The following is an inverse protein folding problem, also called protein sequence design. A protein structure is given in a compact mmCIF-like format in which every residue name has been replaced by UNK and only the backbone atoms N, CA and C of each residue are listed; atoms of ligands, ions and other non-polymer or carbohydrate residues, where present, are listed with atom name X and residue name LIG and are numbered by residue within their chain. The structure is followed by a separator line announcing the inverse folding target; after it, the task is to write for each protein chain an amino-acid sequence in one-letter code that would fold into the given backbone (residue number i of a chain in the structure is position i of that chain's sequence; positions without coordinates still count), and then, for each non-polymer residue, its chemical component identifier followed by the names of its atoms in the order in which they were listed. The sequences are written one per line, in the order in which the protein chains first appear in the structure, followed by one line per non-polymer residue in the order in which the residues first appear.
data_IF_983334861122
#
_entry.id   IF_983334861122
#
_cell.length_a   1.000
_cell.length_b   1.000
_cell.length_c   1.000
_cell.angle_alpha   90.00
_cell.angle_beta   90.00
_cell.angle_gamma   90.00
#
_symmetry.space_group_name_H-M   'P 1'
#
loop_
_entity.id
_entity.type
_entity.pdbx_description
1 polymer ?
#
# COMPACT_ATOMS: atom_id res chain seq x y z
N UNK A 1 23.02 -17.53 11.94
CA UNK A 1 21.96 -17.41 10.88
C UNK A 1 21.58 -15.51 10.64
N UNK A 2 21.88 -14.34 11.57
CA UNK A 2 21.95 -13.30 12.07
C UNK A 2 22.55 -12.70 10.49
N UNK A 3 23.98 -12.93 10.02
CA UNK A 3 24.86 -12.32 9.28
C UNK A 3 23.51 -12.49 8.13
N UNK A 4 23.35 -13.64 7.02
CA UNK A 4 22.06 -13.62 6.54
C UNK A 4 21.33 -12.55 6.29
N UNK A 5 20.55 -12.85 7.60
CA UNK A 5 19.01 -11.95 7.79
C UNK A 5 19.31 -10.21 7.27
N UNK A 6 20.69 -10.03 8.06
CA UNK A 6 20.95 -8.59 7.68
C UNK A 6 21.62 -8.36 5.99
N UNK A 7 21.71 -9.17 5.41
CA UNK A 7 22.13 -9.07 3.91
C UNK A 7 20.42 -9.20 3.49
N UNK A 8 20.04 -10.08 3.43
CA UNK A 8 18.53 -10.23 3.01
C UNK A 8 17.51 -8.55 3.34
N UNK A 9 17.77 -8.20 4.36
CA UNK A 9 17.07 -7.04 5.12
C UNK A 9 17.80 -5.50 4.22
N UNK A 10 19.22 -5.52 3.75
CA UNK A 10 19.85 -4.65 2.94
C UNK A 10 19.32 -4.42 1.48
N UNK A 11 19.44 -5.92 0.76
CA UNK A 11 18.98 -6.71 -0.44
C UNK A 11 16.98 -5.92 -0.63
N UNK A 12 16.48 -6.51 1.12
CA UNK A 12 14.87 -5.87 0.53
C UNK A 12 15.04 -4.37 0.73
N UNK A 13 15.40 -3.58 1.26
CA UNK A 13 15.46 -2.02 1.05
C UNK A 13 16.35 -2.03 0.70
N UNK A 14 16.77 -2.52 -0.30
CA UNK A 14 17.79 -1.72 -1.34
C UNK A 14 19.04 -0.53 -1.23
N UNK A 15 19.40 -0.74 0.03
CA UNK A 15 20.47 -0.51 0.18
C UNK A 15 21.82 -1.12 0.25
N UNK A 16 22.45 -0.64 -0.45
CA UNK A 16 24.01 -1.70 -1.41
C UNK A 16 25.01 -0.86 -2.12
N UNK A 17 26.01 -0.85 -2.06
CA UNK A 17 27.11 -0.57 -2.63
C UNK A 17 27.48 0.83 -2.34
N UNK A 18 27.53 1.01 -0.93
CA UNK A 18 28.05 2.07 0.04
C UNK A 18 28.62 1.42 1.23
N UNK A 19 29.74 2.29 1.49
CA UNK A 19 31.13 2.58 2.76
C UNK A 19 30.19 1.99 4.06
N UNK A 20 29.06 2.71 4.11
CA UNK A 20 28.52 2.73 5.25
C UNK A 20 27.64 1.26 5.31
N UNK A 21 26.72 0.91 3.98
CA UNK A 21 26.38 -0.18 4.21
C UNK A 21 27.01 -1.85 4.37
N UNK A 22 28.43 -1.57 4.58
CA UNK A 22 29.38 -1.94 4.32
C UNK A 22 29.67 -2.54 5.95
N UNK A 23 29.97 -0.72 6.59
CA UNK A 23 30.16 -0.73 8.21
C UNK A 23 29.12 -1.46 9.19
N UNK A 24 27.88 -1.09 8.59
CA UNK A 24 26.86 -1.25 9.47
C UNK A 24 26.58 -3.36 9.07
N UNK A 25 27.09 -3.87 8.25
CA UNK A 25 26.67 -5.15 8.02
C UNK A 25 27.93 -5.62 9.05
N UNK A 26 29.25 -5.05 8.79
CA UNK A 26 30.00 -5.48 9.50
C UNK A 26 30.05 -5.32 11.62
N UNK A 27 29.40 -4.16 11.46
CA UNK A 27 28.84 -4.10 13.27
C UNK A 27 27.74 -5.32 13.17
N UNK A 28 26.98 -5.68 12.78
CA UNK A 28 26.06 -6.33 12.74
C UNK A 28 26.64 -7.79 13.02
N UNK A 29 27.28 -7.93 11.92
CA UNK A 29 28.43 -9.39 12.32
C UNK A 29 28.87 -9.59 13.10
N UNK A 30 29.67 -8.53 13.64
CA UNK A 30 31.06 -8.17 15.05
C UNK A 30 29.58 -8.92 16.46
N UNK A 31 28.92 -8.41 16.34
CA UNK A 31 28.08 -8.50 17.47
C UNK A 31 27.50 -9.38 17.64
N UNK A 32 26.94 -10.35 16.36
CA UNK A 32 26.34 -11.59 16.14
C UNK A 32 27.17 -12.59 16.65
N UNK A 33 28.71 -12.13 17.20
CA UNK A 33 29.85 -13.70 16.88
C UNK A 33 30.31 -14.42 16.22
N UNK A 34 29.95 -13.79 14.64
CA UNK A 34 30.25 -14.39 13.39
C UNK A 34 31.29 -13.55 12.79
N UNK A 35 32.55 -14.13 12.99
CA UNK A 35 33.71 -13.33 11.67
C UNK A 35 33.61 -13.46 10.58
N UNK A 36 33.22 -12.56 9.76
CA UNK A 36 33.09 -12.59 8.40
C UNK A 36 34.22 -12.77 7.77
N UNK A 37 34.23 -14.28 6.90
CA UNK A 37 36.00 -14.03 6.13
C UNK A 37 35.36 -13.48 5.08
N UNK A 38 35.91 -12.53 4.90
CA UNK A 38 36.01 -11.57 3.65
C UNK A 38 36.48 -12.27 1.69
N UNK A 39 35.14 -12.24 1.79
CA UNK A 39 34.54 -12.65 -0.11
C UNK A 39 34.30 -11.33 -0.55
N UNK A 40 34.95 -10.79 -1.01
CA UNK A 40 34.40 -9.58 -2.18
C UNK A 40 33.34 -10.16 -3.44
N UNK A 41 32.63 -9.89 -3.63
CA UNK A 41 31.64 -10.51 -4.33
C UNK A 41 31.82 -9.76 -5.54
N UNK A 42 31.74 -10.30 -6.98
CA UNK A 42 32.60 -10.03 -7.81
C UNK A 42 31.24 -9.09 -8.55
N UNK A 43 31.42 -7.78 -9.09
CA UNK A 43 30.62 -6.82 -9.66
C UNK A 43 29.81 -7.33 -10.45
N UNK A 44 28.35 -7.10 -10.03
CA UNK A 44 27.06 -7.11 -10.89
C UNK A 44 27.39 -6.44 -12.15
N UNK A 45 26.79 -6.02 -13.63
CA UNK A 45 27.59 -4.94 -14.19
C UNK A 45 26.44 -3.74 -14.56
N UNK A 46 26.72 -2.88 -13.79
CA UNK A 46 26.08 -1.33 -13.46
C UNK A 46 25.22 -1.52 -15.28
N UNK A 47 24.09 -1.45 -15.11
CA UNK A 47 23.15 -0.76 -16.31
C UNK A 47 23.14 0.62 -15.21
N UNK A 48 24.06 1.98 -15.47
CA UNK A 48 23.77 3.12 -15.88
C UNK A 48 24.43 4.38 -15.90
N UNK A 49 24.21 4.66 -16.25
CA UNK A 49 25.78 6.10 -17.21
C UNK A 49 26.48 6.65 -15.88
N UNK A 50 27.66 7.23 -16.84
CA UNK A 50 28.70 7.15 -15.80
C UNK A 50 28.54 8.85 -15.39
N UNK A 51 28.20 9.43 -15.05
CA UNK A 51 28.23 10.49 -14.15
C UNK A 51 29.41 10.77 -13.05
N UNK A 52 30.39 11.29 -13.18
CA UNK A 52 31.51 11.89 -12.47
C UNK A 52 31.13 12.32 -11.49
N UNK A 53 31.55 11.18 -10.26
CA UNK A 53 30.70 11.65 -8.85
C UNK A 53 32.01 12.63 -7.75
N UNK A 54 31.60 13.27 -7.15
CA UNK A 54 33.19 14.13 -5.99
C UNK A 54 32.95 13.25 -5.01
N UNK A 55 34.18 13.36 -4.38
CA UNK A 55 34.74 11.83 -3.52
C UNK A 55 34.03 12.22 -1.78
N UNK A 56 33.39 13.96 -1.63
CA UNK A 56 33.60 14.18 -0.38
C UNK A 56 32.26 14.44 0.38
N UNK A 57 31.64 13.71 1.33
CA UNK A 57 30.42 13.55 1.64
C UNK A 57 29.49 12.18 1.81
N UNK A 58 30.56 11.13 1.66
CA UNK A 58 29.74 9.94 1.78
C UNK A 58 29.38 8.96 3.02
N UNK A 59 29.61 9.25 4.27
CA UNK A 59 29.39 8.50 5.64
C UNK A 59 28.12 8.36 6.06
N UNK A 60 27.13 8.52 5.93
CA UNK A 60 26.35 8.99 6.78
C UNK A 60 24.77 7.85 5.78
N UNK A 61 24.72 7.96 5.03
CA UNK A 61 23.43 7.70 3.38
C UNK A 61 22.40 6.40 4.04
N UNK A 62 23.21 5.00 4.85
CA UNK A 62 22.79 4.15 5.13
C UNK A 62 21.66 4.32 6.13
N UNK A 63 22.55 4.70 7.64
CA UNK A 63 22.17 5.20 8.68
C UNK A 63 20.75 6.26 8.37
N UNK A 64 20.74 7.14 7.59
CA UNK A 64 19.79 8.05 7.05
C UNK A 64 18.56 7.50 6.24
N UNK A 65 18.95 6.41 5.60
CA UNK A 65 18.02 5.75 4.86
C UNK A 65 17.18 4.52 5.46
N UNK A 66 17.69 4.00 7.01
CA UNK A 66 17.40 3.14 8.15
C UNK A 66 15.93 4.15 8.71
N UNK A 67 17.01 5.22 9.22
CA UNK A 67 16.18 6.20 10.13
C UNK A 67 14.98 6.24 9.21
N UNK A 68 15.17 7.30 8.42
CA UNK A 68 13.41 7.04 7.45
C UNK A 68 12.61 5.78 7.45
N UNK A 69 12.83 5.13 7.83
CA UNK A 69 11.49 3.44 7.63
C UNK A 69 11.49 3.38 8.62
N UNK A 70 12.52 3.25 9.63
CA UNK A 70 12.04 3.34 11.12
C UNK A 70 11.10 4.65 11.55
N UNK A 71 11.63 5.83 11.12
CA UNK A 71 10.43 6.99 11.93
C UNK A 71 9.09 6.77 10.72
N UNK A 72 8.89 5.99 9.60
CA UNK A 72 8.03 5.58 8.67
C UNK A 72 7.44 6.70 8.21
N UNK A 73 8.31 7.59 7.44
CA UNK A 73 8.26 8.44 6.43
C UNK A 73 7.25 7.82 4.91
N UNK A 74 6.91 9.45 4.53
CA UNK A 74 6.00 8.88 3.85
C UNK A 74 6.56 7.92 2.67
N UNK A 75 5.75 7.35 2.11
CA UNK A 75 6.10 6.03 1.07
C UNK A 75 5.79 6.90 -0.53
N UNK A 76 6.80 6.94 -1.22
CA UNK A 76 6.62 6.86 -2.48
C UNK A 76 6.05 6.25 -3.54
N UNK A 77 5.00 6.50 -3.94
CA UNK A 77 4.02 5.39 -4.94
C UNK A 77 3.92 5.40 -6.12
N UNK A 78 4.85 4.62 -6.91
CA UNK A 78 4.62 4.67 -8.50
C UNK A 78 4.00 3.44 -9.10
N UNK A 79 2.77 3.86 -9.69
CA UNK A 79 1.75 2.58 -10.02
C UNK A 79 1.24 2.97 -11.69
N UNK A 80 1.33 1.53 -12.13
CA UNK A 80 0.78 1.57 -13.92
C UNK A 80 -0.68 1.46 -13.46
N UNK A 81 -1.38 2.18 -13.95
CA UNK A 81 -2.73 2.90 -13.90
C UNK A 81 -3.58 1.76 -15.05
N UNK A 82 -2.69 2.35 -16.23
CA UNK A 82 -3.52 1.54 -17.41
C UNK A 82 -2.73 1.44 -18.54
N UNK A 83 -2.70 0.78 -19.91
CA UNK A 83 -2.19 0.82 -21.03
C UNK A 83 -2.70 1.28 -22.09
N UNK A 84 -2.45 1.81 -22.71
CA UNK A 84 -3.23 2.41 -24.28
C UNK A 84 -2.78 1.57 -25.25
N UNK A 85 -3.85 0.61 -25.55
CA UNK A 85 -3.33 -0.02 -27.07
C UNK A 85 -3.89 0.19 -28.15
N UNK A 86 -4.59 1.70 -28.37
CA UNK A 86 -5.68 2.01 -29.24
C UNK A 86 -5.65 3.60 -29.24
N UNK A 87 -5.61 4.31 -30.52
CA UNK A 87 -5.68 6.02 -30.22
C UNK A 87 -6.50 6.18 -29.88
N UNK A 88 -7.45 5.95 -29.90
CA UNK A 88 -9.11 6.20 -28.63
C UNK A 88 -8.42 5.76 -27.40
N UNK A 89 -8.10 5.23 -26.88
CA UNK A 89 -7.80 4.97 -25.17
C UNK A 89 -6.54 5.83 -25.00
N UNK A 90 -5.96 6.34 -26.14
CA UNK A 90 -4.81 7.47 -25.56
C UNK A 90 -5.81 8.88 -25.38
N UNK A 91 -6.59 9.11 -26.36
CA UNK A 91 -7.44 10.14 -26.30
C UNK A 91 -8.45 10.42 -25.19
N UNK A 92 -9.26 8.67 -24.71
CA UNK A 92 -9.62 8.53 -23.49
C UNK A 92 -9.25 8.83 -22.21
N UNK A 93 -7.86 8.55 -22.35
CA UNK A 93 -7.02 8.74 -21.31
C UNK A 93 -6.37 10.31 -20.64
N UNK A 94 -5.85 10.97 -21.95
CA UNK A 94 -5.72 12.24 -21.51
C UNK A 94 -6.48 13.14 -21.43
N UNK A 95 -8.03 13.05 -21.96
CA UNK A 95 -8.75 13.87 -22.04
C UNK A 95 -10.05 13.52 -20.41
N UNK A 96 -9.54 12.16 -19.60
CA UNK A 96 -9.86 11.96 -18.67
C UNK A 96 -8.82 12.75 -17.29
N UNK A 97 -7.51 12.38 -17.62
CA UNK A 97 -6.61 13.28 -16.42
C UNK A 97 -6.15 14.33 -16.94
N UNK A 98 -6.95 15.45 -17.89
CA UNK A 98 -6.68 16.94 -18.00
C UNK A 98 -8.65 17.24 -17.25
N UNK A 99 -9.59 16.31 -17.42
CA UNK A 99 -10.79 16.96 -17.53
C UNK A 99 -11.50 17.42 -18.59
N UNK A 100 -11.37 16.57 -19.68
CA UNK A 100 -11.47 18.06 -20.93
C UNK A 100 -11.01 19.41 -20.88
N UNK A 101 -9.94 19.01 -20.69
CA UNK A 101 -8.96 20.12 -20.55
C UNK A 101 -9.07 21.23 -19.91
N UNK A 102 -9.68 21.07 -18.63
CA UNK A 102 -9.59 21.67 -17.72
C UNK A 102 -8.70 22.00 -17.03
N UNK A 103 -7.67 21.37 -16.58
CA UNK A 103 -6.78 20.77 -15.86
C UNK A 103 -5.89 21.16 -17.40
N UNK A 104 -4.32 21.87 -16.91
CA UNK A 104 -3.36 22.06 -17.77
C UNK A 104 -2.42 20.64 -17.80
N UNK A 105 -2.10 20.03 -18.78
CA UNK A 105 -1.14 19.37 -18.81
C UNK A 105 -0.18 19.34 -19.10
N UNK A 106 1.46 19.03 -18.88
CA UNK A 106 2.91 19.72 -19.16
C UNK A 106 3.25 18.38 -20.03
N UNK A 107 3.81 18.76 -21.21
CA UNK A 107 4.40 17.57 -21.71
C UNK A 107 5.97 17.38 -21.72
N UNK A 108 7.06 16.62 -22.09
CA UNK A 108 8.67 15.97 -22.04
C UNK A 108 9.16 17.92 -22.49
N UNK A 109 8.62 18.40 -23.35
CA UNK A 109 9.32 19.56 -23.52
C UNK A 109 8.99 21.11 -22.73
N UNK A 110 7.99 20.80 -21.84
CA UNK A 110 7.70 21.70 -21.10
C UNK A 110 6.50 22.67 -21.07
N UNK A 111 5.92 22.22 -22.85
CA UNK A 111 4.41 23.05 -23.16
C UNK A 111 3.71 22.74 -22.40
N UNK A 112 2.94 23.54 -22.29
CA UNK A 112 1.44 23.69 -21.32
C UNK A 112 0.32 23.22 -22.16
N UNK A 113 -0.32 22.27 -22.37
CA UNK A 113 -1.74 21.69 -22.89
C UNK A 113 -2.70 22.45 -22.10
N UNK A 114 -3.84 23.62 -22.41
CA UNK A 114 -4.29 24.42 -21.96
C UNK A 114 -5.88 23.86 -21.88
N UNK A 115 -6.05 23.52 -23.22
CA UNK A 115 -7.76 23.72 -23.89
C UNK A 115 -7.47 22.29 -24.17
N UNK A 116 -8.39 21.54 -25.03
CA UNK A 116 -8.79 20.22 -25.50
C UNK A 116 -8.52 19.79 -27.17
N UNK A 117 -8.26 21.31 -27.67
CA UNK A 117 -7.49 21.52 -28.87
C UNK A 117 -6.20 21.15 -28.63
N UNK A 118 -5.19 21.54 -27.69
CA UNK A 118 -3.96 21.32 -27.54
C UNK A 118 -3.68 19.22 -27.38
N UNK A 119 -4.89 18.96 -26.62
CA UNK A 119 -4.71 17.57 -26.59
C UNK A 119 -5.05 16.69 -27.57
N UNK A 120 -5.80 17.31 -28.49
CA UNK A 120 -6.08 16.39 -30.22
C UNK A 120 -5.09 16.79 -30.83
N UNK A 121 -4.31 17.70 -30.94
CA UNK A 121 -3.43 18.09 -31.46
C UNK A 121 -2.11 17.06 -30.92
N UNK A 122 -1.85 16.76 -29.75
CA UNK A 122 -0.87 15.89 -28.93
C UNK A 122 -1.23 14.34 -29.57
N UNK A 123 -2.55 13.89 -29.33
CA UNK A 123 -2.61 12.55 -30.09
C UNK A 123 -2.92 12.24 -31.28
N UNK A 124 -3.11 13.15 -32.19
CA UNK A 124 -2.90 12.93 -33.57
C UNK A 124 -1.28 12.70 -33.76
N UNK A 125 -0.72 13.55 -33.42
CA UNK A 125 0.48 13.67 -33.80
C UNK A 125 1.21 12.13 -32.55
N UNK A 126 0.88 11.75 -32.10
CA UNK A 126 0.62 10.81 -31.26
C UNK A 126 0.72 9.56 -32.30
N UNK A 127 -0.57 9.25 -32.82
CA UNK A 127 -0.99 8.33 -34.04
C UNK A 127 -0.35 8.29 -35.15
N UNK A 128 0.38 9.60 -35.57
CA UNK A 128 0.82 9.88 -37.28
C UNK A 128 2.40 9.18 -36.80
N UNK A 129 2.92 8.71 -35.56
CA UNK A 129 4.21 8.23 -35.36
C UNK A 129 4.31 6.91 -35.62
N UNK A 130 5.23 6.53 -36.43
CA UNK A 130 5.46 4.75 -37.10
C UNK A 130 6.00 4.07 -36.10
N UNK A 131 4.65 3.31 -35.61
CA UNK A 131 5.01 2.14 -34.39
C UNK A 131 5.41 0.72 -35.48
N UNK A 132 6.66 0.02 -35.31
CA UNK A 132 6.70 -1.31 -36.06
C UNK A 132 5.50 -1.82 -35.30
N UNK A 133 4.86 -2.29 -36.46
CA UNK A 133 3.47 -2.58 -36.36
C UNK A 133 3.25 -3.91 -36.02
N UNK A 134 3.47 -4.39 -34.62
CA UNK A 134 2.64 -5.74 -34.28
C UNK A 134 1.72 -5.44 -33.48
N UNK A 135 0.63 -6.44 -34.20
CA UNK A 135 -0.91 -6.75 -33.73
C UNK A 135 -0.68 -6.94 -31.92
N UNK A 136 -1.67 -5.86 -31.47
CA UNK A 136 -1.78 -5.56 -30.09
C UNK A 136 -0.32 -4.54 -29.70
N UNK A 137 0.60 -4.19 -30.15
CA UNK A 137 1.54 -3.07 -29.67
C UNK A 137 0.94 -2.02 -28.62
N UNK A 138 1.62 -2.07 -27.60
CA UNK A 138 0.94 -0.88 -26.52
C UNK A 138 1.47 0.38 -27.33
N UNK A 139 1.02 1.59 -27.29
CA UNK A 139 0.73 2.51 -27.97
C UNK A 139 1.16 3.77 -26.69
N UNK A 140 0.67 3.79 -25.47
CA UNK A 140 0.89 4.41 -24.38
C UNK A 140 0.95 3.93 -22.98
N UNK A 141 1.55 3.97 -22.16
CA UNK A 141 1.67 3.48 -21.00
C UNK A 141 1.43 4.65 -19.50
N UNK A 142 0.30 4.62 -18.79
CA UNK A 142 -0.17 5.49 -17.68
C UNK A 142 0.25 5.15 -16.40
N UNK A 143 0.92 6.18 -15.89
CA UNK A 143 1.33 5.91 -14.85
C UNK A 143 0.82 6.91 -12.97
N UNK A 144 0.80 6.23 -12.44
CA UNK A 144 -0.02 7.34 -11.43
C UNK A 144 1.26 7.49 -10.48
N UNK A 145 1.51 8.76 -9.86
CA UNK A 145 2.43 9.05 -8.43
C UNK A 145 1.95 10.16 -7.71
N UNK A 146 2.03 9.29 -6.24
CA UNK A 146 0.75 9.58 -5.47
C UNK A 146 1.56 10.20 -3.98
N UNK A 147 1.56 10.89 -3.56
CA UNK A 147 1.87 11.37 -1.60
C UNK A 147 0.65 11.83 -0.90
N UNK A 148 1.02 11.60 0.55
CA UNK A 148 0.09 11.61 1.38
C UNK A 148 -0.44 12.98 1.42
N UNK A 149 -1.59 13.30 1.89
CA UNK A 149 -2.54 14.47 2.01
C UNK A 149 -1.62 15.05 2.68
N UNK A 150 -1.85 16.62 2.46
CA UNK A 150 -0.61 17.71 2.95
C UNK A 150 0.32 17.76 2.35
N UNK A 151 0.71 17.07 1.26
CA UNK A 151 2.66 17.57 0.65
C UNK A 151 2.36 18.79 0.36
N UNK A 152 3.54 19.42 -0.24
CA UNK A 152 3.82 20.70 -0.72
C UNK A 152 3.52 20.62 -2.11
N UNK A 153 2.61 21.18 -2.44
CA UNK A 153 2.06 20.84 -4.25
C UNK A 153 3.22 21.33 -5.39
N UNK A 154 3.83 22.35 -5.17
CA UNK A 154 4.99 22.82 -5.92
C UNK A 154 5.94 22.04 -5.98
N UNK A 155 6.27 21.63 -4.68
CA UNK A 155 7.28 20.61 -4.19
C UNK A 155 7.02 19.28 -4.96
N UNK A 156 5.92 18.56 -4.71
CA UNK A 156 5.44 17.55 -5.62
C UNK A 156 5.79 17.47 -7.16
N UNK A 157 5.35 18.30 -7.68
CA UNK A 157 5.29 19.18 -9.25
C UNK A 157 6.69 18.87 -9.75
N UNK A 158 7.34 19.84 -8.87
CA UNK A 158 9.01 19.91 -9.20
C UNK A 158 9.66 18.24 -9.44
N UNK A 159 9.41 17.50 -8.11
CA UNK A 159 9.68 16.47 -7.81
C UNK A 159 9.35 15.09 -9.15
N UNK A 160 7.94 15.38 -9.98
CA UNK A 160 7.31 14.58 -10.86
C UNK A 160 7.63 14.95 -11.74
N UNK A 161 8.55 16.39 -12.35
CA UNK A 161 8.80 16.75 -13.38
C UNK A 161 10.39 16.75 -13.41
N UNK A 162 11.23 16.50 -12.53
CA UNK A 162 12.37 15.85 -12.39
C UNK A 162 12.48 13.91 -12.48
N UNK A 163 11.39 13.52 -12.00
CA UNK A 163 11.35 12.26 -11.94
C UNK A 163 10.99 11.55 -13.64
N UNK A 164 10.03 12.55 -14.43
CA UNK A 164 9.76 12.26 -15.76
C UNK A 164 10.49 12.41 -16.60
N UNK A 165 11.78 13.51 -16.09
CA UNK A 165 12.46 13.67 -17.19
C UNK A 165 13.79 12.31 -16.93
N UNK A 166 13.47 11.72 -15.86
CA UNK A 166 14.93 10.53 -15.73
C UNK A 166 14.30 9.42 -16.02
N UNK A 167 13.33 9.62 -15.57
CA UNK A 167 12.67 7.80 -15.49
C UNK A 167 12.06 7.60 -16.92
N UNK A 168 11.69 8.83 -17.75
CA UNK A 168 11.23 8.30 -19.55
C UNK A 168 12.19 8.91 -20.20
N UNK A 169 13.66 8.95 -19.71
CA UNK A 169 14.04 9.52 -21.06
C UNK A 169 14.32 8.97 -22.14
N UNK A 170 14.36 10.12 -23.43
CA UNK A 170 14.01 9.51 -25.03
C UNK A 170 12.59 8.93 -25.17
N UNK A 171 11.94 9.31 -24.27
CA UNK A 171 10.02 9.17 -24.28
C UNK A 171 9.34 10.37 -24.07
N UNK A 172 8.60 10.25 -25.13
CA UNK A 172 7.38 11.36 -24.80
C UNK A 172 6.39 11.06 -23.90
N UNK A 173 6.32 11.98 -23.12
CA UNK A 173 5.12 12.29 -21.94
C UNK A 173 4.48 13.18 -22.29
N UNK A 174 3.21 13.03 -21.28
CA UNK A 174 2.14 14.73 -20.59
C UNK A 174 2.11 13.98 -19.17
N UNK A 175 2.23 14.96 -18.55
CA UNK A 175 1.93 14.82 -17.14
C UNK A 175 0.43 15.83 -17.01
N UNK A 176 -0.20 15.53 -15.88
CA UNK A 176 -1.49 16.54 -15.38
C UNK A 176 -1.24 16.03 -13.46
N UNK A 177 -1.35 16.90 -12.52
CA UNK A 177 -1.26 17.01 -11.10
C UNK A 177 -3.13 16.89 -10.77
N UNK A 178 -3.04 16.55 -10.22
CA UNK A 178 -4.31 16.60 -9.31
C UNK A 178 -4.19 16.92 -7.96
N UNK A 179 -4.75 17.78 -7.21
CA UNK A 179 -5.24 18.41 -6.10
C UNK A 179 -6.12 18.15 -5.49
N UNK A 180 -6.56 18.37 -4.28
CA UNK A 180 -7.82 18.27 -3.81
C UNK A 180 -8.93 19.72 -4.15
N UNK A 181 -7.68 20.94 -4.23
CA UNK A 181 -8.22 22.01 -4.69
C UNK A 181 -8.37 22.57 -6.05
N UNK A 182 -7.80 21.76 -7.20
CA UNK A 182 -7.86 21.84 -8.22
C UNK A 182 -8.25 21.01 -9.37
N UNK A 183 -8.75 19.47 -8.34
CA UNK A 183 -9.64 18.61 -9.41
C UNK A 183 -11.37 18.73 -9.16
N UNK A 184 -11.83 19.41 -10.17
CA UNK A 184 -13.02 19.39 -10.66
C UNK A 184 -14.09 18.59 -10.19
N UNK A 185 -13.13 16.76 -9.39
CA UNK A 185 -14.46 15.63 -9.43
C UNK A 185 -14.95 16.02 -7.85
N UNK A 186 -16.44 15.94 -7.48
CA UNK A 186 -17.09 16.19 -6.77
C UNK A 186 -16.31 15.11 -5.78
N UNK A 187 -16.05 14.13 -5.82
CA UNK A 187 -15.32 13.28 -4.89
C UNK A 187 -13.63 13.17 -5.14
N UNK A 188 -13.12 13.97 -5.51
CA UNK A 188 -11.62 14.30 -5.26
C UNK A 188 -10.92 13.75 -4.15
N UNK A 189 -9.76 13.19 -4.20
CA UNK A 189 -9.08 12.52 -3.49
C UNK A 189 -8.39 12.91 -2.79
N UNK A 190 -8.03 13.18 -1.30
CA UNK A 190 -7.79 14.40 -0.47
C UNK A 190 -6.17 14.18 -0.71
N UNK A 191 -5.47 13.45 -1.60
CA UNK A 191 -4.10 13.11 -1.64
C UNK A 191 -4.02 13.44 -3.08
N UNK A 192 -2.92 14.99 -3.21
CA UNK A 192 -1.67 14.87 -4.31
C UNK A 192 -0.68 13.97 -5.00
N UNK A 193 -1.73 14.11 -6.37
CA UNK A 193 -1.57 12.34 -7.26
C UNK A 193 -1.09 13.30 -9.05
N UNK A 194 0.16 12.67 -9.42
CA UNK A 194 0.39 13.07 -10.87
C UNK A 194 -0.50 11.83 -11.47
N UNK A 195 -0.87 11.84 -12.81
CA UNK A 195 -1.19 11.11 -13.66
C UNK A 195 0.05 11.33 -14.92
N UNK A 196 0.60 10.84 -15.39
CA UNK A 196 1.43 10.53 -16.23
C UNK A 196 0.79 9.36 -17.60
N UNK A 197 1.30 10.37 -18.96
CA UNK A 197 1.00 9.46 -20.25
C UNK A 197 1.65 9.14 -20.79
N UNK A 198 2.36 8.25 -20.76
CA UNK A 198 4.01 8.19 -21.53
C UNK A 198 3.45 7.02 -22.92
N UNK A 199 4.08 7.30 -23.90
CA UNK A 199 4.26 7.02 -25.18
C UNK A 199 5.71 5.63 -25.31
N UNK A 200 4.71 4.34 -25.33
CA UNK A 200 5.48 3.38 -25.22
C UNK A 200 6.40 3.34 -26.11
N UNK A 201 6.28 3.52 -27.42
CA UNK A 201 7.62 4.00 -28.34
C UNK A 201 7.97 5.22 -27.73
N UNK A 202 10.04 4.86 -28.01
CA UNK A 202 10.84 5.82 -27.69
C UNK A 202 11.01 6.33 -29.15
N UNK A 203 11.35 7.52 -29.25
CA UNK A 203 12.18 8.40 -30.28
C UNK A 203 13.21 8.20 -31.55
N UNK A 204 13.94 6.31 -30.46
CA UNK A 204 14.86 5.52 -30.83
C UNK A 204 14.40 4.39 -30.78
N UNK A 205 13.53 4.41 -30.97
CA UNK A 205 12.53 2.99 -30.99
C UNK A 205 12.65 1.75 -30.08
N UNK A 206 13.09 2.22 -28.77
CA UNK A 206 12.66 1.41 -28.03
C UNK A 206 11.32 1.38 -26.94
N UNK A 207 11.14 0.52 -26.30
CA UNK A 207 10.17 0.31 -25.66
C UNK A 207 9.88 0.58 -24.08
N UNK A 208 9.35 1.06 -23.66
CA UNK A 208 8.85 1.74 -21.92
C UNK A 208 8.86 0.28 -21.31
N UNK A 209 9.69 -0.34 -20.80
CA UNK A 209 9.53 -1.33 -19.73
C UNK A 209 8.82 -0.77 -18.68
N UNK A 210 8.20 -1.59 -17.80
CA UNK A 210 7.50 -1.09 -16.92
C UNK A 210 7.35 -2.48 -15.85
N UNK A 211 8.07 -3.39 -15.60
CA UNK A 211 7.62 -4.69 -15.38
C UNK A 211 8.46 -4.33 -13.88
N UNK A 212 8.17 -5.54 -12.65
CA UNK A 212 7.95 -5.58 -11.29
C UNK A 212 9.61 -4.92 -11.00
N UNK A 213 10.45 -5.35 -11.51
CA UNK A 213 11.67 -4.37 -11.49
C UNK A 213 11.78 -2.71 -11.69
N UNK A 214 11.23 -2.41 -12.97
CA UNK A 214 11.38 -1.17 -13.55
C UNK A 214 10.58 -0.39 -12.17
N UNK A 215 9.39 -0.77 -11.82
CA UNK A 215 8.57 0.11 -11.07
C UNK A 215 8.93 0.19 -9.62
N UNK A 216 9.87 -0.75 -9.60
CA UNK A 216 10.81 -0.96 -7.85
C UNK A 216 12.08 0.48 -8.51
N UNK A 217 12.27 0.35 -9.07
CA UNK A 217 13.50 1.58 -9.65
C UNK A 217 12.78 2.98 -9.94
N UNK A 218 11.59 3.18 -10.35
CA UNK A 218 10.76 4.03 -10.39
C UNK A 218 10.19 4.63 -8.97
N UNK A 219 9.80 3.72 -8.02
CA UNK A 219 9.88 4.14 -7.00
C UNK A 219 10.78 4.46 -5.94
N UNK A 220 12.00 3.90 -6.44
CA UNK A 220 13.58 4.74 -5.54
C UNK A 220 13.88 5.88 -6.04
N UNK A 221 13.37 5.99 -7.11
CA UNK A 221 14.09 7.28 -8.16
C UNK A 221 12.96 8.01 -7.64
N UNK A 222 11.77 8.17 -7.61
CA UNK A 222 10.55 9.32 -7.03
C UNK A 222 10.85 9.33 -5.89
N UNK A 223 11.22 8.72 -4.83
CA UNK A 223 11.70 8.69 -3.57
C UNK A 223 12.66 9.71 -3.34
N UNK A 224 13.60 9.64 -3.98
CA UNK A 224 14.88 10.53 -4.39
C UNK A 224 14.38 12.07 -4.66
N UNK A 225 13.80 12.13 -6.05
CA UNK A 225 13.83 12.99 -6.60
C UNK A 225 12.79 14.06 -5.44
N UNK A 226 11.66 13.37 -4.71
CA UNK A 226 11.16 14.09 -3.66
C UNK A 226 12.17 14.27 -2.48
N UNK A 227 12.60 14.15 -2.17
CA UNK A 227 13.71 14.36 -1.23
C UNK A 227 14.82 15.38 -1.70
N UNK A 228 14.97 15.46 -3.24
CA UNK A 228 15.87 16.65 -3.70
C UNK A 228 14.78 18.08 -3.68
N UNK A 229 13.90 17.98 -3.79
CA UNK A 229 12.93 19.15 -3.18
C UNK A 229 12.50 19.27 -1.77
N UNK A 230 13.07 18.77 -0.68
CA UNK A 230 12.72 18.65 0.46
C UNK A 230 11.39 17.86 0.92
N UNK A 231 11.04 16.93 0.13
CA UNK A 231 9.92 16.64 1.01
C UNK A 231 10.06 14.88 1.25
N UNK A 232 10.36 14.73 2.42
CA UNK A 232 10.50 13.33 2.95
C UNK A 232 9.63 12.65 2.60
N UNK A 233 10.37 11.35 1.76
CA UNK A 233 10.07 9.77 1.51
C UNK A 233 10.61 8.49 1.23
N UNK A 234 10.47 7.59 1.30
CA UNK A 234 11.08 6.47 1.03
C UNK A 234 10.36 5.59 0.20
N UNK A 235 11.11 4.72 -0.43
CA UNK A 235 10.40 3.57 -1.53
C UNK A 235 10.97 2.08 -0.65
N UNK A 236 9.95 1.26 0.15
CA UNK A 236 10.39 0.13 1.01
C UNK A 236 9.40 -0.84 0.09
N UNK A 237 9.50 -2.35 0.37
CA UNK A 237 8.59 -3.20 0.43
C UNK A 237 7.64 -3.47 1.21
N UNK A 238 6.40 -3.59 1.51
CA UNK A 238 5.81 -3.64 2.44
C UNK A 238 5.89 -4.67 3.41
N UNK A 239 6.87 -5.67 3.25
CA UNK A 239 7.48 -6.54 3.87
C UNK A 239 8.42 -6.02 4.73
N UNK A 240 9.05 -5.36 4.37
CA UNK A 240 9.97 -4.43 5.65
C UNK A 240 8.74 -3.47 6.59
N UNK A 241 7.77 -3.11 6.39
CA UNK A 241 7.01 -2.28 7.17
C UNK A 241 5.95 -3.33 7.93
N UNK A 242 6.11 -4.40 7.81
CA UNK A 242 5.25 -5.53 8.39
C UNK A 242 4.48 -5.48 7.87
N UNK A 243 3.58 -5.08 6.83
CA UNK A 243 2.14 -4.89 6.04
C UNK A 243 2.02 -6.47 5.50
N UNK A 244 1.74 -7.33 5.99
CA UNK A 244 1.18 -8.83 5.15
C UNK A 244 0.12 -8.60 4.30
N UNK A 245 -1.04 -8.32 4.44
CA UNK A 245 -2.35 -7.95 3.47
C UNK A 245 -1.58 -7.03 2.46
N UNK A 246 -2.58 -7.94 1.17
CA UNK A 246 -2.28 -6.96 0.34
C UNK A 246 -3.23 -5.77 0.34
N UNK A 247 -3.73 -4.37 -0.19
CA UNK A 247 -4.84 -3.75 -0.66
C UNK A 247 -5.84 -4.54 -1.33
N UNK A 248 -7.14 -4.10 -1.04
CA UNK A 248 -8.15 -4.44 -1.85
C UNK A 248 -7.58 -3.89 -3.25
N UNK A 249 -8.46 -4.82 -4.15
CA UNK A 249 -8.03 -4.03 -5.74
C UNK A 249 -8.93 -2.78 -5.83
N UNK A 250 -8.65 -1.79 -6.39
CA UNK A 250 -9.92 -0.78 -6.70
C UNK A 250 -11.27 -1.17 -7.13
N UNK A 251 -10.96 -2.10 -8.30
CA UNK A 251 -12.76 -2.69 -8.43
C UNK A 251 -13.36 -3.14 -7.97
N UNK A 252 -12.49 -3.94 -6.68
CA UNK A 252 -13.52 -4.46 -5.35
C UNK A 252 -13.77 -3.47 -4.54
N UNK A 253 -12.76 -2.81 -4.62
CA UNK A 253 -12.69 -1.38 -3.27
C UNK A 253 -14.38 -0.39 -3.81
N UNK A 254 -14.44 -0.50 -5.23
CA UNK A 254 -15.65 0.45 -5.39
C UNK A 254 -16.99 -0.41 -5.87
N UNK A 255 -17.10 -1.87 -5.79
CA UNK A 255 -18.03 -2.63 -5.67
C UNK A 255 -18.34 -2.64 -4.06
N UNK A 256 -17.79 -2.80 -2.88
CA UNK A 256 -18.21 -2.57 -1.79
C UNK A 256 -18.65 -1.38 -1.87
N UNK A 257 -18.36 0.10 -2.54
CA UNK A 257 -18.84 1.40 -1.61
C UNK A 257 -20.14 1.87 -2.38
N UNK A 258 -20.61 0.34 -3.53
CA UNK A 258 -22.12 0.90 -3.86
C UNK A 258 -23.02 -0.09 -3.52
N UNK A 259 -23.77 0.75 -2.89
CA UNK A 259 -25.20 0.59 -2.16
C UNK A 259 -25.54 -0.53 -2.40
N UNK A 260 -25.73 -0.62 -3.77
CA UNK A 260 -26.72 -1.60 -4.85
C UNK A 260 -26.04 -2.96 -4.36
N UNK A 261 -25.06 -2.83 -4.60
CA UNK A 261 -24.01 -4.00 -4.74
C UNK A 261 -23.44 -4.38 -3.49
N UNK A 262 -23.08 -3.73 -2.31
CA UNK A 262 -22.81 -3.93 -1.09
C UNK A 262 -22.46 -5.37 -0.50
N UNK A 263 -24.13 -6.45 -0.81
CA UNK A 263 -23.94 -7.27 -0.82
C UNK A 263 -23.58 -8.81 -1.51
N UNK A 264 -23.11 -8.38 -2.27
CA UNK A 264 -22.24 -9.10 -3.42
C UNK A 264 -20.72 -9.18 -2.80
N UNK A 265 -20.31 -10.09 -2.11
CA UNK A 265 -19.07 -11.07 -2.52
C UNK A 265 -18.76 -11.80 -3.56
N UNK A 266 -17.37 -11.86 -4.17
CA UNK A 266 -16.20 -12.83 -4.59
C UNK A 266 -16.80 -13.88 -4.24
N UNK A 267 -16.64 -14.89 -4.96
CA UNK A 267 -16.62 -16.60 -5.05
C UNK A 267 -14.83 -16.87 -4.22
N UNK A 268 -14.20 -15.98 -3.97
CA UNK A 268 -12.87 -15.97 -3.52
C UNK A 268 -12.93 -15.51 -1.92
N UNK A 269 -14.10 -14.43 -1.77
CA UNK A 269 -14.18 -13.61 -0.63
C UNK A 269 -15.00 -14.65 0.29
N UNK A 270 -16.02 -15.21 -0.59
CA UNK A 270 -16.89 -16.32 0.41
C UNK A 270 -15.94 -17.89 0.67
N UNK A 271 -14.92 -18.08 -0.20
CA UNK A 271 -14.36 -19.45 0.04
C UNK A 271 -13.80 -18.59 1.47
N UNK A 272 -12.53 -17.75 1.52
CA UNK A 272 -12.29 -16.94 2.95
C UNK A 272 -12.96 -17.36 4.10
N UNK A 273 -14.24 -16.42 3.56
CA UNK A 273 -15.20 -16.62 5.08
C UNK A 273 -15.24 -18.32 5.53
N UNK A 274 -15.86 -19.04 4.45
CA UNK A 274 -16.12 -20.39 4.42
C UNK A 274 -14.93 -21.29 5.40
N UNK A 275 -13.69 -20.73 4.50
CA UNK A 275 -12.79 -21.49 5.87
C UNK A 275 -12.35 -21.09 6.90
N UNK A 276 -12.55 -19.75 7.07
CA UNK A 276 -12.40 -19.08 8.47
C UNK A 276 -13.77 -19.40 9.66
N UNK A 277 -14.88 -19.55 9.03
CA UNK A 277 -15.90 -20.28 9.78
C UNK A 277 -15.66 -21.50 10.62
N UNK A 278 -14.82 -22.68 9.27
CA UNK A 278 -14.87 -23.52 9.59
C UNK A 278 -13.76 -24.27 10.68
N UNK A 279 -12.42 -22.95 10.54
CA UNK A 279 -11.70 -23.08 11.57
C UNK A 279 -12.08 -22.54 13.04
N UNK A 280 -13.01 -21.66 13.01
CA UNK A 280 -13.48 -21.39 14.44
C UNK A 280 -14.77 -21.67 14.81
N UNK A 281 -15.14 -23.24 14.43
CA UNK A 281 -16.39 -23.60 14.03
C UNK A 281 -15.40 -25.31 14.75
N UNK A 282 -14.57 -25.35 14.48
CA UNK A 282 -13.97 -26.65 14.78
C UNK A 282 -12.52 -26.57 15.83
N UNK A 283 -12.36 -24.96 15.69
CA UNK A 283 -11.79 -24.95 16.94
C UNK A 283 -9.93 -24.72 16.57
N UNK A 284 -9.39 -24.94 15.15
CA UNK A 284 -8.61 -24.90 14.46
C UNK A 284 -7.64 -24.24 14.12
N UNK A 285 -6.72 -23.86 14.59
CA UNK A 285 -5.68 -22.25 14.04
C UNK A 285 -5.33 -22.68 12.36
N UNK A 286 -5.68 -21.28 11.44
CA UNK A 286 -5.55 -21.33 10.52
C UNK A 286 -4.12 -21.50 10.54
N UNK A 287 -2.83 -22.29 9.80
CA UNK A 287 -1.59 -22.78 9.57
C UNK A 287 -1.36 -23.28 8.59
N UNK A 288 -1.70 -22.56 7.12
CA UNK A 288 -0.81 -23.27 6.08
C UNK A 288 0.33 -23.20 5.81
N UNK A 289 0.58 -23.42 4.58
CA UNK A 289 1.85 -22.91 4.19
C UNK A 289 2.37 -21.38 3.63
N UNK A 290 1.14 -20.82 3.09
CA UNK A 290 1.47 -19.55 3.67
C UNK A 290 1.46 -18.30 4.43
N UNK A 291 0.20 -18.94 5.78
CA UNK A 291 1.20 -18.24 6.97
C UNK A 291 2.17 -18.59 7.37
N UNK A 292 2.46 -19.96 7.71
CA UNK A 292 4.14 -20.28 7.66
C UNK A 292 5.35 -19.66 6.95
N UNK A 293 5.34 -19.46 5.34
CA UNK A 293 6.00 -18.30 5.39
C UNK A 293 5.85 -17.00 5.56
N UNK A 294 4.28 -16.84 5.54
CA UNK A 294 4.11 -14.44 5.67
C UNK A 294 5.31 -14.60 7.73
N UNK A 295 4.98 -15.68 8.06
CA UNK A 295 5.04 -16.01 9.82
C UNK A 295 7.27 -16.07 9.86
N UNK A 296 7.56 -16.78 8.90
CA UNK A 296 8.99 -17.11 8.52
C UNK A 296 9.96 -15.93 8.09
N UNK A 297 9.13 -15.26 6.64
CA UNK A 297 9.24 -13.88 6.48
C UNK A 297 9.39 -12.85 7.31
N UNK A 298 8.58 -12.51 8.43
CA UNK A 298 7.99 -11.66 9.43
C UNK A 298 9.44 -11.95 10.63
N UNK A 299 9.61 -12.95 10.88
CA UNK A 299 10.58 -13.36 12.00
C UNK A 299 12.10 -13.01 11.16
N UNK A 300 12.58 -13.32 9.96
CA UNK A 300 13.56 -13.11 8.84
C UNK A 300 13.71 -11.69 9.17
N UNK A 301 12.54 -11.24 9.02
CA UNK A 301 13.11 -9.62 8.77
C UNK A 301 13.61 -8.50 10.45
N UNK A 302 12.28 -9.25 11.15
CA UNK A 302 12.88 -9.21 12.88
C UNK A 302 14.02 -9.03 13.12
N UNK A 303 14.47 -10.24 13.07
CA UNK A 303 16.15 -10.61 13.11
C UNK A 303 17.23 -9.77 12.61
N UNK A 304 16.61 -9.32 10.94
CA UNK A 304 17.87 -8.72 10.62
C UNK A 304 18.00 -6.97 11.18
N UNK A 305 16.70 -6.74 11.47
CA UNK A 305 16.40 -5.16 12.16
C UNK A 305 17.01 -5.55 13.76
N UNK A 306 16.79 -6.61 14.45
CA UNK A 306 17.34 -6.21 15.86
C UNK A 306 18.58 -6.48 16.20
N UNK A 307 19.70 -7.65 15.24
CA UNK A 307 21.07 -7.81 14.58
C UNK A 307 21.73 -6.48 14.33
N UNK A 308 20.86 -5.56 13.53
CA UNK A 308 21.43 -4.63 13.34
C UNK A 308 21.23 -3.28 13.99
N UNK A 309 20.26 -3.18 15.11
CA UNK A 309 20.24 -2.41 16.72
C UNK A 309 20.99 -2.75 17.08
N UNK A 310 21.40 -4.28 17.62
CA UNK A 310 22.43 -4.56 18.65
C UNK A 310 23.93 -4.39 17.68
N UNK A 311 24.55 -4.45 16.80
CA UNK A 311 25.63 -3.76 16.04
C UNK A 311 25.76 -2.22 15.93
N UNK A 312 24.38 -1.34 15.92
CA UNK A 312 24.72 -0.07 16.24
C UNK A 312 25.14 0.61 17.42
N UNK A 313 23.97 -0.06 18.37
CA UNK A 313 24.26 0.26 19.87
C UNK A 313 25.62 -0.33 20.42
N UNK A 314 26.11 -1.10 19.98
CA UNK A 314 27.78 -1.32 20.28
C UNK A 314 28.72 -0.62 19.30
N UNK A 315 28.76 0.37 18.48
CA UNK A 315 29.43 0.85 17.74
C UNK A 315 30.42 1.64 18.73
N UNK A 316 29.85 2.35 20.12
CA UNK A 316 30.01 3.58 20.87
C UNK A 316 29.56 4.98 20.85
N UNK A 317 28.68 5.07 19.30
CA UNK A 317 28.15 6.24 18.52
C UNK A 317 26.57 6.43 19.28
N UNK A 318 27.07 7.63 19.50
CA UNK A 318 25.52 8.48 20.38
C UNK A 318 24.41 8.32 19.85
N UNK A 319 24.50 8.51 18.13
CA UNK A 319 23.33 8.75 17.32
C UNK A 319 23.03 7.28 16.67
N UNK A 320 23.97 6.28 16.87
CA UNK A 320 24.19 5.37 16.40
C UNK A 320 23.34 4.01 17.61
N UNK A 321 23.48 4.74 18.82
CA UNK A 321 22.35 4.05 20.29
C UNK A 321 21.37 4.28 19.98
N UNK A 322 21.15 5.62 19.35
CA UNK A 322 19.45 6.62 19.41
C UNK A 322 18.59 5.83 17.91
N UNK A 323 19.66 5.55 17.06
CA UNK A 323 18.77 5.10 16.33
C UNK A 323 18.57 3.01 16.36
N UNK A 324 19.58 2.26 16.75
CA UNK A 324 19.34 1.26 17.44
C UNK A 324 18.05 1.49 17.98
N UNK A 325 17.67 1.77 19.53
CA UNK A 325 16.81 1.89 20.40
C UNK A 325 15.28 2.22 18.91
N UNK A 326 15.38 3.21 18.34
CA UNK A 326 14.35 3.40 17.75
C UNK A 326 13.86 2.37 16.59
N UNK A 327 15.06 1.18 16.20
CA UNK A 327 14.97 0.18 15.43
C UNK A 327 13.99 -0.97 16.26
N UNK A 328 14.43 -0.80 17.63
CA UNK A 328 13.76 -2.24 18.40
C UNK A 328 12.19 -1.55 18.83
N UNK A 329 12.06 -0.05 18.56
CA UNK A 329 10.43 0.29 19.12
C UNK A 329 9.81 0.35 17.79
N UNK A 330 11.20 0.05 16.66
CA UNK A 330 9.85 0.07 15.12
C UNK A 330 9.59 -1.33 15.61
N UNK A 331 10.60 -2.28 15.64
CA UNK A 331 10.50 -3.77 15.51
C UNK A 331 8.97 -3.93 16.23
N UNK A 332 8.91 -3.53 17.66
CA UNK A 332 7.64 -3.83 18.70
C UNK A 332 6.32 -3.23 18.32
N UNK A 333 6.49 -1.94 17.40
CA UNK A 333 4.89 -1.77 17.17
C UNK A 333 4.92 -2.29 15.76
N UNK A 334 5.40 -3.30 15.02
CA UNK A 334 5.01 -3.89 13.97
C UNK A 334 3.77 -4.78 13.87
N UNK A 335 3.01 -5.05 13.47
CA UNK A 335 1.36 -5.45 13.02
C UNK A 335 1.82 -7.43 13.33
N UNK A 336 0.81 -7.66 13.94
CA UNK A 336 0.93 -8.99 13.52
C UNK A 336 0.67 -9.36 12.69
N UNK A 337 1.47 -10.46 11.66
CA UNK A 337 1.75 -11.27 10.38
C UNK A 337 0.52 -11.72 10.31
N UNK A 338 -0.61 -11.24 10.20
CA UNK A 338 -1.62 -12.15 10.28
C UNK A 338 -2.10 -12.07 8.20
N UNK A 339 -2.57 -13.29 7.92
CA UNK A 339 -3.39 -13.49 6.61
C UNK A 339 -4.78 -12.53 7.04
N UNK A 340 -5.35 -12.67 5.84
CA UNK A 340 -6.84 -12.14 5.91
C UNK A 340 -7.60 -13.62 6.23
N UNK A 341 -7.53 -14.58 6.09
CA UNK A 341 -8.21 -15.58 6.88
C UNK A 341 -7.96 -15.65 8.48
N UNK A 342 -6.87 -15.43 8.91
CA UNK A 342 -7.08 -15.42 10.50
C UNK A 342 -7.39 -14.69 10.58
N UNK A 343 -7.57 -13.25 9.90
CA UNK A 343 -7.86 -12.11 10.90
C UNK A 343 -9.79 -12.00 10.83
N UNK A 344 -10.27 -12.44 9.82
CA UNK A 344 -11.76 -12.84 9.67
C UNK A 344 -11.97 -14.37 10.96
N UNK A 345 -11.14 -15.26 10.58
CA UNK A 345 -11.41 -15.95 12.31
C UNK A 345 -11.40 -15.08 13.29
N UNK A 346 -10.35 -14.23 13.45
CA UNK A 346 -10.24 -13.44 14.80
C UNK A 346 -11.66 -12.85 14.94
N UNK A 347 -12.18 -12.36 14.11
CA UNK A 347 -13.29 -11.13 14.04
C UNK A 347 -14.16 -12.22 14.33
N UNK A 348 -14.47 -13.19 13.86
CA UNK A 348 -15.78 -14.56 14.05
C UNK A 348 -15.81 -14.93 15.56
N UNK A 349 -14.46 -15.08 16.55
CA UNK A 349 -14.22 -15.03 17.26
C UNK A 349 -14.69 -13.98 18.59
N UNK A 350 -14.35 -13.10 18.55
CA UNK A 350 -14.25 -11.53 19.15
C UNK A 350 -15.67 -11.66 18.94
N UNK A 351 -16.26 -11.32 17.90
CA UNK A 351 -18.21 -11.43 17.29
C UNK A 351 -18.61 -12.61 18.54
N UNK A 352 -18.30 -13.66 18.38
CA UNK A 352 -18.89 -14.72 19.43
C UNK A 352 -18.66 -14.65 20.48
N UNK A 353 -17.65 -14.16 20.89
CA UNK A 353 -17.73 -13.73 22.75
C UNK A 353 -17.97 -12.64 22.85
N UNK A 354 -18.53 -11.50 22.13
CA UNK A 354 -18.94 -10.26 22.70
C UNK A 354 -20.64 -10.65 22.89
N UNK A 355 -21.13 -11.62 21.67
CA UNK A 355 -22.70 -12.18 21.78
C UNK A 355 -22.69 -13.07 23.38
N UNK A 356 -22.16 -13.53 23.45
CA UNK A 356 -21.80 -14.58 24.32
C UNK A 356 -21.86 -13.63 25.89
N UNK A 357 -20.74 -12.64 25.71
CA UNK A 357 -21.41 -12.13 26.60
C UNK A 357 -22.41 -11.10 27.22
N UNK A 358 -22.67 -10.55 25.87
CA UNK A 358 -24.21 -9.55 25.97
C UNK A 358 -24.87 -11.10 26.44
N UNK A 359 -25.29 -12.25 25.90
CA UNK A 359 -26.58 -13.07 26.68
C UNK A 359 -26.38 -13.45 28.14
N UNK A 360 -25.08 -13.26 28.59
CA UNK A 360 -24.72 -13.18 29.87
C UNK A 360 -25.29 -12.50 30.68
N UNK A 361 -24.84 -11.40 30.35
CA UNK A 361 -25.63 -9.69 30.93
C UNK A 361 -26.95 -10.07 31.09
N UNK A 362 -27.75 -10.18 30.06
CA UNK A 362 -29.41 -10.28 29.66
C UNK A 362 -29.83 -11.73 30.96
N UNK A 363 -29.31 -12.71 30.88
CA UNK A 363 -29.33 -13.25 31.63
C UNK A 363 -29.20 -13.36 33.28
N UNK A 364 -28.40 -12.39 33.85
CA UNK A 364 -27.90 -11.60 34.80
C UNK A 364 -28.91 -10.88 35.21
N UNK A 365 -29.47 -10.09 34.32
CA UNK A 365 -30.49 -9.09 34.33
C UNK A 365 -31.59 -9.70 34.57
N UNK A 366 -32.06 -10.68 34.08
CA UNK A 366 -33.28 -11.48 34.29
C UNK A 366 -33.64 -11.76 35.17
N UNK A 367 -32.16 -12.70 35.86
CA UNK A 367 -32.67 -13.26 37.34
C UNK A 367 -32.70 -12.27 38.57
N UNK A 368 -31.85 -11.01 38.14
CA UNK A 368 -32.26 -10.20 39.53
C UNK A 368 -33.66 -9.33 39.47
N UNK A 369 -34.68 -9.18 38.33
CA UNK A 369 -36.34 -9.23 38.68
C UNK A 369 -36.75 -9.86 38.65
N UNK A 370 -36.42 -11.04 38.81
CA UNK A 370 -37.45 -12.29 39.16
C UNK A 370 -37.08 -12.38 40.72
N UNK A 371 -35.94 -11.51 41.14
CA UNK A 371 -35.96 -12.26 42.63
C UNK A 371 -36.49 -10.52 43.69
N UNK A 372 -37.24 -10.13 42.56
CA UNK A 372 -38.10 -8.77 43.52
C UNK A 372 -39.53 -9.31 43.66
N UNK A 373 -39.85 -9.82 43.40
CA UNK A 373 -40.94 -10.47 43.12
C UNK A 373 -41.70 -11.18 44.89
N UNK A 374 -43.16 -10.31 45.32
CA UNK A 374 -43.34 -10.60 46.44
C UNK A 374 -44.38 -12.24 46.25
N UNK A 375 -44.68 -13.13 46.93
CA UNK A 375 -45.33 -14.16 47.09
C UNK A 375 -46.50 -13.89 47.35
N UNK A 376 -47.51 -14.75 46.57
CA UNK A 376 -49.22 -14.33 46.24
C UNK A 376 -49.79 -15.13 47.43
N UNK A 377 -49.95 -15.09 48.37
CA UNK A 377 -51.04 -15.37 49.46
C UNK A 377 -52.66 -14.86 49.11
N UNK A 378 -53.38 -15.53 48.86
CA UNK A 378 -54.63 -15.95 49.51
C UNK A 378 -55.72 -14.78 49.10
N UNK A 379 -56.86 -14.61 48.58
CA UNK A 379 -58.21 -14.65 48.93
C UNK A 379 -58.58 -14.51 47.53
N UNK A 380 -59.79 -15.23 46.74
CA UNK A 380 -61.67 -15.12 48.27
C UNK A 380 -62.13 -15.84 46.98
N UNK A 381 -63.02 -17.22 46.84
CA UNK A 381 -64.51 -17.22 46.16
C UNK A 381 -65.31 -16.28 46.22
N UNK A 382 -66.05 -15.33 44.84
CA UNK A 382 -67.14 -15.03 44.80
C UNK A 382 -67.60 -15.18 43.66
N UNK A 383 -68.73 -16.06 42.90
CA UNK A 383 -69.59 -15.84 41.55
C UNK A 383 -70.06 -15.36 41.30
N UNK A 384 -70.16 -15.01 40.10
CA UNK A 384 -71.50 -14.31 39.01
C UNK A 384 -71.68 -15.18 37.70
N UNK A 385 -72.79 -14.91 37.31
CA UNK A 385 -73.07 -15.44 36.35
C UNK A 385 -72.68 -15.49 34.82
N UNK A 386 -72.28 -16.14 33.92
CA UNK A 386 -73.13 -16.13 32.25
C UNK A 386 -73.51 -14.90 31.89
N UNK A 387 -73.02 -14.38 30.69
CA UNK A 387 -73.44 -14.40 29.19
C UNK A 387 -72.66 -14.68 28.36
N UNK A 388 -73.33 -15.86 27.66
CA UNK A 388 -72.60 -15.93 25.75
C UNK A 388 -73.38 -15.02 24.98
N UNK A 389 -71.99 -14.25 24.12
CA UNK A 389 -72.98 -13.89 23.23
C UNK A 389 -71.82 -13.91 21.96
N UNK A 390 -72.12 -14.24 20.72
CA UNK A 390 -71.50 -15.05 19.62
C UNK A 390 -71.16 -13.96 18.89
N UNK A 391 -70.15 -14.76 17.38
CA UNK A 391 -70.07 -14.13 16.17
C UNK A 391 -69.30 -12.69 16.10
N UNK A 392 -68.68 -12.48 15.66
CA UNK A 392 -68.25 -11.19 14.22
C UNK A 392 -67.07 -11.73 13.28
N UNK A 393 -67.24 -12.47 12.38
CA UNK A 393 -66.87 -12.85 10.90
C UNK A 393 -66.45 -11.20 10.40
N UNK A 394 -65.76 -10.30 9.89
CA UNK A 394 -65.71 -9.47 8.78
C UNK A 394 -63.76 -9.41 8.77
N UNK A 395 -63.19 -10.26 7.48
CA UNK A 395 -63.45 -9.56 6.14
C UNK A 395 -62.45 -8.43 5.89
N UNK A 396 -61.64 -8.44 5.48
CA UNK A 396 -61.22 -7.82 3.75
C UNK A 396 -59.82 -7.51 3.96
N UNK A 397 -59.40 -7.66 2.71
CA UNK A 397 -57.77 -7.57 1.85
C UNK A 397 -57.72 -6.12 2.13
N UNK A 398 -55.99 -5.78 2.25
CA UNK A 398 -55.26 -5.58 0.96
C UNK A 398 -53.67 -6.14 1.07
#
# INVERSE_FOLDING_TARGET
MTSRAVEKLFDTLGILDSSDSEELRRLASVHTGRQSSGQVRPSIPKLHSRARRPTIAKSESARTAIARVVHRVPEAVVKVSSVAKTTSHVWAHLTYITRNGRIAAETDGGQQLTCLEDIRELQEYWSGCPTKHRTNGKLAVNFVLSMPAGTNVERLTSAVRAFSRDAFAGHEYAFVLHTPDTDPDPQAPPHPHAHICVRAGSVRGKRLLHGPSELWAFRQLFAQKLREQEIDAVATPRSVRGVVKKAARQNLYHITKDPKKKNRRSTVELAKLREAAKAVLSGIKINGVWEARVAQRRDELCTGWLALAGGLEASGRSEDTLLGRDIRRFVSSLPAPRTERQDIARQMRESREELDRRKGKQAMSANATDADRPDPKTAGVTTTSVRNRARGKDDYER
#
